data_IF_133071233282
#
_entry.id   IF_133071233282
#
_cell.length_a   1.000
_cell.length_b   1.000
_cell.length_c   1.000
_cell.angle_alpha   90.00
_cell.angle_beta   90.00
_cell.angle_gamma   90.00
#
_symmetry.space_group_name_H-M   'P 1'
#
loop_
_entity.id
_entity.type
_entity.pdbx_description
1 polymer ?
#
# COMPACT_ATOMS: atom_id res chain seq x y z
N UNK A 1 -30.00 25.61 0.51
CA UNK A 1 -28.40 25.79 -0.73
C UNK A 1 -27.96 24.67 -1.03
N UNK A 2 -26.94 24.95 -1.86
CA UNK A 2 -26.65 23.74 -2.32
C UNK A 2 -25.05 23.12 -1.05
N UNK A 3 -25.24 21.83 -1.03
CA UNK A 3 -24.09 21.17 0.39
C UNK A 3 -22.92 20.77 -0.82
N UNK A 4 -21.72 21.26 0.27
CA UNK A 4 -20.36 21.27 0.22
C UNK A 4 -19.60 20.72 0.76
N UNK A 5 -18.47 19.76 0.03
CA UNK A 5 -17.64 19.06 0.95
C UNK A 5 -16.26 19.41 0.57
N UNK A 6 -15.40 19.32 1.28
CA UNK A 6 -13.96 19.65 1.27
C UNK A 6 -13.20 18.50 1.74
N UNK A 7 -12.60 17.82 0.65
CA UNK A 7 -12.01 16.67 0.39
C UNK A 7 -10.55 17.48 0.66
N UNK A 8 -9.67 16.28 1.29
CA UNK A 8 -8.67 16.75 1.51
C UNK A 8 -7.51 15.56 1.52
N UNK A 9 -6.79 15.94 0.33
CA UNK A 9 -6.17 14.90 -0.59
C UNK A 9 -6.69 14.18 -1.94
N UNK A 10 -5.88 14.84 -3.18
CA UNK A 10 -5.73 14.15 -4.43
C UNK A 10 -5.45 13.30 -4.68
N UNK A 11 -5.49 11.74 -4.16
CA UNK A 11 -5.01 10.63 -4.28
C UNK A 11 -5.92 10.08 -4.92
N UNK A 12 -5.78 9.18 -5.10
CA UNK A 12 -6.93 8.00 -5.99
C UNK A 12 -8.31 7.98 -4.67
N UNK A 13 -8.22 7.89 -3.56
CA UNK A 13 -9.37 8.19 -2.67
C UNK A 13 -10.21 9.48 -2.74
N UNK A 14 -9.32 10.30 -2.78
CA UNK A 14 -9.71 11.70 -2.81
C UNK A 14 -10.45 11.88 -4.12
N UNK A 15 -9.52 11.50 -5.13
CA UNK A 15 -10.70 11.65 -6.89
C UNK A 15 -11.90 11.28 -6.58
N UNK A 16 -12.12 9.46 -6.59
CA UNK A 16 -12.93 8.91 -7.00
C UNK A 16 -14.08 9.77 -5.64
N UNK A 17 -14.18 10.18 -4.53
CA UNK A 17 -15.31 10.12 -3.85
C UNK A 17 -15.79 11.37 -4.78
N UNK A 18 -14.78 12.63 -5.10
CA UNK A 18 -15.55 13.80 -5.68
C UNK A 18 -16.09 13.70 -6.63
N UNK A 19 -15.90 12.41 -7.50
CA UNK A 19 -16.58 11.73 -8.51
C UNK A 19 -18.24 11.48 -8.26
N UNK A 20 -18.13 10.35 -7.06
CA UNK A 20 -19.72 9.93 -6.02
C UNK A 20 -20.04 11.68 -5.71
N UNK A 21 -19.32 12.43 -5.45
CA UNK A 21 -19.94 14.20 -4.84
C UNK A 21 -20.77 13.87 -6.11
N UNK A 22 -19.90 14.87 -7.37
CA UNK A 22 -20.29 15.36 -8.52
C UNK A 22 -21.48 14.64 -9.02
N UNK A 23 -21.89 13.00 -8.63
CA UNK A 23 -22.91 12.34 -9.79
C UNK A 23 -24.09 12.55 -8.90
N UNK A 24 -24.19 13.14 -7.70
CA UNK A 24 -24.78 13.84 -6.51
C UNK A 24 -25.38 14.50 -6.93
N UNK A 25 -24.42 15.92 -7.63
CA UNK A 25 -25.18 17.28 -8.06
C UNK A 25 -24.29 17.77 -6.51
N UNK A 26 -23.93 17.61 -5.48
CA UNK A 26 -23.32 18.09 -4.07
C UNK A 26 -21.74 18.85 -4.38
N UNK A 27 -21.58 19.78 -4.29
CA UNK A 27 -20.64 20.91 -4.75
C UNK A 27 -19.42 20.22 -3.51
N UNK A 28 -18.51 20.72 -4.38
CA UNK A 28 -16.79 19.89 -3.41
C UNK A 28 -15.80 20.52 -4.26
N UNK A 29 -14.78 20.61 -3.04
CA UNK A 29 -13.53 20.90 -3.40
C UNK A 29 -12.32 19.82 -3.23
N UNK A 30 -11.04 19.90 -3.77
CA UNK A 30 -10.32 19.01 -3.26
C UNK A 30 -8.74 19.94 -3.03
N UNK A 31 -8.47 19.53 -1.77
CA UNK A 31 -7.51 20.55 -1.51
C UNK A 31 -6.46 19.28 -1.22
N UNK A 32 -5.35 19.70 -2.13
CA UNK A 32 -4.12 18.96 -2.35
C UNK A 32 -2.48 19.48 -2.00
N UNK A 33 -2.14 19.02 -0.81
CA UNK A 33 -0.45 19.66 -0.07
C UNK A 33 0.58 19.72 -1.15
N UNK A 34 0.90 18.71 -2.23
CA UNK A 34 1.33 19.11 -2.96
C UNK A 34 1.62 19.60 -4.47
N UNK A 35 2.04 19.29 -5.33
CA UNK A 35 2.16 20.23 -6.82
C UNK A 35 1.65 19.03 -7.73
N UNK A 36 1.03 17.83 -7.46
CA UNK A 36 0.51 16.75 -8.26
C UNK A 36 -0.88 16.05 -7.56
N UNK A 37 -1.38 15.63 -8.10
CA UNK A 37 -2.28 14.81 -8.13
C UNK A 37 -1.73 13.18 -7.60
N UNK A 38 -2.72 12.07 -7.44
CA UNK A 38 -2.06 11.10 -7.59
C UNK A 38 -1.56 9.88 -6.62
N UNK A 39 -0.84 11.30 -4.96
CA UNK A 39 -0.14 10.74 -3.75
C UNK A 39 0.24 9.97 -3.73
N UNK A 40 0.71 8.84 -3.53
CA UNK A 40 1.58 7.69 -3.09
C UNK A 40 1.48 6.67 -4.54
N UNK A 41 0.75 6.96 -5.42
CA UNK A 41 0.86 7.12 -7.19
C UNK A 41 1.11 7.83 -7.62
N UNK A 42 2.69 7.57 -8.44
CA UNK A 42 3.12 8.67 -8.96
C UNK A 42 4.01 8.10 -10.12
N UNK A 43 3.81 8.32 -11.48
CA UNK A 43 4.61 8.07 -12.47
C UNK A 43 5.46 9.22 -12.92
N UNK A 44 6.26 9.03 -13.05
CA UNK A 44 7.59 10.25 -13.51
C UNK A 44 8.75 9.60 -14.37
N UNK A 45 8.68 10.65 -15.05
CA UNK A 45 9.94 10.20 -16.58
C UNK A 45 11.65 10.79 -15.83
N UNK A 46 12.10 9.21 -15.60
CA UNK A 46 13.33 9.01 -14.75
C UNK A 46 13.90 7.97 -15.65
N UNK A 47 15.47 7.92 -15.94
CA UNK A 47 15.81 6.82 -16.40
C UNK A 47 16.03 6.85 -18.04
N UNK A 48 15.25 7.88 -18.70
CA UNK A 48 14.61 7.92 -20.25
C UNK A 48 13.37 6.80 -20.06
N UNK A 49 12.63 6.43 -19.40
CA UNK A 49 11.76 5.93 -19.30
C UNK A 49 10.32 6.92 -18.50
N UNK A 50 8.83 6.63 -18.49
CA UNK A 50 8.25 6.99 -17.40
C UNK A 50 8.12 5.45 -16.37
N UNK A 51 8.40 6.14 -14.85
CA UNK A 51 8.58 4.82 -14.25
C UNK A 51 7.41 5.04 -12.91
N UNK A 52 7.36 3.93 -12.62
CA UNK A 52 6.36 3.94 -11.13
C UNK A 52 7.10 4.15 -9.89
N UNK A 53 6.92 5.09 -9.42
CA UNK A 53 8.06 5.87 -8.31
C UNK A 53 7.57 5.07 -6.76
N UNK A 54 5.74 4.78 -6.85
CA UNK A 54 5.13 4.16 -5.62
C UNK A 54 3.81 3.39 -6.19
N UNK A 55 2.87 3.41 -6.19
CA UNK A 55 1.86 2.08 -6.71
C UNK A 55 2.25 1.95 -8.13
N UNK A 56 2.57 -0.05 -8.22
CA UNK A 56 2.69 -0.24 -10.22
C UNK A 56 1.61 -1.22 -10.30
N UNK A 57 1.57 -1.96 -9.49
CA UNK A 57 1.36 -3.55 -10.01
C UNK A 57 -0.66 -3.85 -9.59
N UNK A 58 -1.51 -4.08 -10.94
CA UNK A 58 -2.72 -4.06 -10.82
C UNK A 58 -3.31 -5.46 -11.36
N UNK A 59 -4.08 -6.21 -10.95
CA UNK A 59 -4.74 -7.18 -11.58
C UNK A 59 -6.24 -7.47 -11.63
N UNK A 60 -6.68 -7.93 -12.02
CA UNK A 60 -8.61 -8.27 -12.25
C UNK A 60 -9.16 -9.07 -11.07
N UNK A 61 -8.13 -8.99 -10.46
CA UNK A 61 -9.04 -9.72 -9.20
C UNK A 61 -8.94 -8.75 -7.60
N UNK A 62 -8.62 -7.50 -8.19
CA UNK A 62 -8.64 -5.88 -7.53
C UNK A 62 -9.32 -5.62 -8.44
N UNK A 63 -11.51 -5.15 -7.78
CA UNK A 63 -12.12 -5.22 -7.96
C UNK A 63 -12.67 -3.57 -8.31
N UNK A 64 -12.38 -2.75 -7.63
CA UNK A 64 -12.24 -1.33 -7.62
C UNK A 64 -11.63 -0.91 -8.69
N UNK A 65 -9.81 -0.92 -8.49
CA UNK A 65 -9.25 -0.83 -9.85
C UNK A 65 -9.62 -1.61 -11.39
N UNK A 66 -9.64 -2.16 -11.10
CA UNK A 66 -10.46 -2.94 -12.57
C UNK A 66 -11.19 -2.41 -13.26
N UNK A 67 -12.33 -1.89 -12.18
CA UNK A 67 -13.55 -0.92 -12.66
C UNK A 67 -13.19 0.15 -13.48
N UNK A 68 -11.73 0.96 -12.80
CA UNK A 68 -11.35 2.30 -13.00
C UNK A 68 -10.71 2.07 -14.90
N UNK A 69 -9.88 0.86 -14.73
CA UNK A 69 -8.99 0.12 -15.57
C UNK A 69 -9.92 0.02 -16.71
N UNK A 70 -11.23 -0.53 -16.95
CA UNK A 70 -12.19 -0.65 -17.98
C UNK A 70 -12.83 0.89 -17.81
N UNK A 71 -13.35 1.44 -17.13
CA UNK A 71 -13.77 3.12 -17.36
C UNK A 71 -13.11 3.20 -18.79
N UNK A 72 -11.66 3.51 -17.83
CA UNK A 72 -10.69 4.71 -19.24
C UNK A 72 -9.94 3.57 -20.08
N UNK A 73 -10.48 2.65 -20.32
CA UNK A 73 -9.64 1.66 -21.52
C UNK A 73 -8.33 1.75 -21.08
N UNK A 74 -7.57 1.50 -19.76
CA UNK A 74 -6.33 1.22 -20.18
C UNK A 74 -6.05 -0.11 -20.38
N UNK A 75 -4.62 -0.05 -21.06
CA UNK A 75 -4.25 -1.83 -20.94
C UNK A 75 -3.22 -2.05 -20.18
N UNK A 76 -3.29 -3.46 -19.97
CA UNK A 76 -2.01 -3.67 -18.89
C UNK A 76 -1.14 -4.76 -19.78
N UNK A 77 0.36 -4.79 -19.37
CA UNK A 77 1.15 -5.32 -19.39
C UNK A 77 1.76 -6.24 -18.36
N UNK A 78 2.63 -7.30 -18.41
CA UNK A 78 3.05 -8.31 -17.75
C UNK A 78 4.43 -7.95 -17.33
N UNK A 79 5.11 -7.73 -16.32
CA UNK A 79 6.63 -7.34 -15.74
C UNK A 79 7.30 -8.79 -16.27
N UNK A 80 8.31 -8.85 -16.69
CA UNK A 80 9.55 -10.19 -16.94
C UNK A 80 8.93 -11.16 -16.41
N UNK A 81 9.04 -12.39 -16.94
CA UNK A 81 9.08 -13.43 -15.96
C UNK A 81 10.88 -14.23 -15.97
N UNK A 82 11.62 -14.62 -14.90
CA UNK A 82 12.43 -15.16 -14.48
C UNK A 82 12.89 -16.33 -14.63
N UNK A 83 13.84 -16.96 -15.42
CA UNK A 83 13.89 -18.46 -15.01
C UNK A 83 15.14 -18.36 -14.13
N UNK A 84 16.13 -17.91 -13.72
CA UNK A 84 17.00 -18.06 -12.69
C UNK A 84 16.76 -16.94 -11.52
N UNK A 85 16.51 -17.33 -10.21
CA UNK A 85 16.34 -16.84 -9.35
C UNK A 85 17.68 -16.78 -8.44
N UNK A 86 18.23 -16.10 -7.55
CA UNK A 86 19.16 -16.36 -6.55
C UNK A 86 19.29 -15.58 -5.40
N UNK A 87 18.90 -16.70 -3.85
CA UNK A 87 18.47 -16.13 -2.94
C UNK A 87 19.48 -16.27 -1.66
N UNK A 88 19.40 -15.52 -0.83
CA UNK A 88 20.45 -15.49 0.28
C UNK A 88 19.73 -16.42 1.28
N UNK A 89 20.10 -17.46 1.82
CA UNK A 89 19.88 -17.92 2.75
C UNK A 89 21.55 -18.87 3.19
N UNK A 90 21.21 -18.86 4.88
CA UNK A 90 21.82 -19.17 5.89
C UNK A 90 23.27 -18.55 5.75
N UNK A 91 23.17 -17.23 4.98
CA UNK A 91 24.62 -16.64 4.62
C UNK A 91 25.55 -17.15 3.18
N UNK A 92 24.57 -18.05 2.38
CA UNK A 92 25.09 -18.22 1.40
C UNK A 92 24.02 -18.01 -0.01
N UNK A 93 24.57 -17.63 -1.29
CA UNK A 93 24.01 -17.57 -2.42
C UNK A 93 23.65 -18.71 -2.91
N UNK A 94 22.35 -19.09 -2.95
CA UNK A 94 21.37 -20.32 -3.46
C UNK A 94 21.41 -19.74 -5.20
N UNK A 95 21.72 -20.63 -5.78
CA UNK A 95 20.96 -20.44 -7.77
C UNK A 95 20.29 -21.63 -7.64
N UNK A 96 18.78 -21.15 -8.26
CA UNK A 96 18.19 -22.18 -9.24
C UNK A 96 17.36 -21.67 -9.85
N UNK A 97 16.64 -22.44 -10.14
CA UNK A 97 15.07 -21.35 -10.82
C UNK A 97 14.19 -20.58 -10.31
N UNK A 98 13.07 -19.78 -10.79
CA UNK A 98 11.92 -19.28 -9.87
C UNK A 98 10.99 -20.38 -9.33
N UNK A 99 11.01 -21.41 -10.34
CA UNK A 99 10.18 -22.75 -9.71
C UNK A 99 10.68 -23.35 -8.58
N UNK A 100 11.71 -23.44 -8.54
CA UNK A 100 12.37 -24.37 -7.55
C UNK A 100 12.39 -23.52 -5.81
N UNK A 101 12.40 -22.02 -6.17
CA UNK A 101 12.36 -21.20 -5.21
C UNK A 101 11.16 -21.24 -5.16
N UNK A 102 10.19 -21.45 -5.50
CA UNK A 102 8.76 -20.96 -5.36
C UNK A 102 7.96 -22.58 -4.46
N UNK A 103 9.05 -23.01 -4.97
CA UNK A 103 8.50 -24.96 -4.19
C UNK A 103 9.50 -24.83 -2.87
N UNK A 104 10.18 -24.22 -2.62
CA UNK A 104 10.82 -23.83 -0.80
C UNK A 104 10.01 -23.13 -0.45
N UNK A 105 9.72 -22.37 -0.46
CA UNK A 105 8.60 -21.29 -0.21
C UNK A 105 7.34 -21.80 -0.14
N UNK A 106 6.96 -22.68 -0.76
CA UNK A 106 5.62 -23.17 -0.37
C UNK A 106 5.18 -23.88 1.01
N UNK A 107 5.81 -24.65 1.59
CA UNK A 107 5.62 -25.09 3.01
C UNK A 107 5.66 -24.11 3.90
N UNK A 108 6.92 -23.25 4.17
CA UNK A 108 6.53 -21.71 5.06
C UNK A 108 5.34 -21.29 5.05
N UNK A 109 5.20 -21.06 3.52
CA UNK A 109 3.81 -19.85 3.22
C UNK A 109 2.97 -20.91 3.71
N UNK A 110 2.37 -22.11 3.83
CA UNK A 110 1.38 -23.50 3.70
C UNK A 110 1.10 -23.00 5.19
N UNK A 111 1.89 -22.74 6.26
CA UNK A 111 2.26 -22.63 7.68
C UNK A 111 1.74 -21.41 7.99
N UNK A 112 2.14 -20.53 7.16
CA UNK A 112 1.80 -18.61 7.65
C UNK A 112 0.46 -18.75 7.20
N UNK A 113 -0.11 -19.18 6.28
CA UNK A 113 -1.61 -19.21 6.07
C UNK A 113 -2.59 -19.90 6.53
N UNK A 114 -2.38 -20.48 7.29
CA UNK A 114 -3.13 -21.87 7.88
C UNK A 114 -4.15 -20.86 8.74
N UNK A 115 -5.34 -21.26 8.75
CA UNK A 115 -7.13 -20.80 8.93
C UNK A 115 -7.00 -19.39 8.30
N UNK A 116 -6.44 -19.21 7.16
CA UNK A 116 -6.61 -18.01 6.81
C UNK A 116 -8.51 -18.26 6.22
N UNK A 117 -8.49 -19.88 5.82
CA UNK A 117 -10.06 -19.94 5.17
C UNK A 117 -11.52 -19.51 6.11
N UNK A 118 -10.73 -20.06 7.42
CA UNK A 118 -11.87 -20.04 8.70
C UNK A 118 -11.97 -18.28 9.13
N UNK A 119 -10.75 -17.67 8.65
CA UNK A 119 -10.34 -16.14 9.70
C UNK A 119 -11.20 -15.88 8.76
N UNK A 120 -10.62 -15.74 7.58
CA UNK A 120 -11.35 -14.55 6.36
C UNK A 120 -12.22 -15.63 5.53
N UNK A 121 -13.24 -16.41 5.46
CA UNK A 121 -14.82 -16.92 4.73
C UNK A 121 -14.96 -16.03 3.92
N UNK A 122 -15.46 -14.75 3.93
CA UNK A 122 -15.31 -13.29 3.10
C UNK A 122 -14.09 -12.50 3.40
N UNK A 123 -12.85 -12.10 2.99
CA UNK A 123 -12.12 -11.59 3.11
C UNK A 123 -12.31 -10.19 3.30
N UNK A 124 -13.51 -9.64 2.73
CA UNK A 124 -14.11 -7.94 2.52
C UNK A 124 -14.79 -8.08 3.80
N UNK A 125 -14.90 -8.87 4.64
CA UNK A 125 -15.36 -8.69 5.99
C UNK A 125 -14.40 -9.23 6.94
N UNK A 126 -12.86 -8.85 7.06
CA UNK A 126 -12.23 -9.06 8.14
C UNK A 126 -12.47 -9.52 9.31
N UNK A 127 -12.79 -8.66 10.54
CA UNK A 127 -13.22 -8.88 11.52
C UNK A 127 -14.64 -9.47 11.92
N UNK A 128 -15.01 -10.30 10.66
CA UNK A 128 -15.90 -11.18 10.90
C UNK A 128 -16.04 -12.50 12.12
N UNK A 129 -15.02 -12.46 12.35
CA UNK A 129 -14.26 -13.56 13.68
C UNK A 129 -14.08 -12.90 15.05
N UNK A 130 -14.35 -11.72 15.08
CA UNK A 130 -14.83 -11.00 16.25
C UNK A 130 -16.00 -10.19 15.99
N UNK A 131 -16.94 -10.70 15.69
CA UNK A 131 -18.35 -9.28 15.22
C UNK A 131 -19.43 -10.26 16.40
N UNK A 132 -20.52 -9.87 16.76
CA UNK A 132 -21.54 -10.41 17.27
C UNK A 132 -22.42 -11.47 16.59
N UNK A 133 -22.46 -11.58 15.16
CA UNK A 133 -23.02 -12.37 14.98
C UNK A 133 -22.63 -13.75 14.89
N UNK A 134 -20.52 -13.84 14.67
CA UNK A 134 -19.96 -15.03 14.67
C UNK A 134 -20.93 -16.19 15.49
N UNK A 135 -20.61 -17.02 15.26
CA UNK A 135 -21.27 -18.51 15.50
C UNK A 135 -20.69 -19.30 15.29
N UNK A 136 -18.87 -19.40 14.88
CA UNK A 136 -18.39 -20.12 14.36
C UNK A 136 -17.90 -20.65 16.32
N UNK A 137 -16.43 -21.31 15.97
CA UNK A 137 -15.92 -21.89 17.42
C UNK A 137 -15.18 -20.93 18.16
N UNK A 138 -15.61 -21.02 19.44
CA UNK A 138 -14.53 -19.86 20.06
C UNK A 138 -13.12 -20.33 20.24
N UNK A 139 -12.32 -21.29 19.35
CA UNK A 139 -11.03 -21.42 19.91
C UNK A 139 -10.37 -20.94 18.91
N UNK A 140 -11.19 -20.60 17.40
CA UNK A 140 -11.23 -19.87 16.39
C UNK A 140 -10.94 -18.09 16.45
N UNK A 141 -11.53 -17.82 17.18
CA UNK A 141 -11.69 -16.29 18.10
C UNK A 141 -10.50 -16.21 18.70
N UNK A 142 -10.24 -17.28 19.49
CA UNK A 142 -9.53 -16.54 20.35
C UNK A 142 -7.92 -17.02 19.87
N UNK A 143 -7.80 -17.61 18.41
CA UNK A 143 -6.20 -18.20 18.21
C UNK A 143 -5.81 -16.56 16.99
N UNK A 144 -7.00 -16.40 16.44
CA UNK A 144 -7.17 -14.97 15.73
C UNK A 144 -6.83 -13.40 16.42
N UNK A 145 -7.10 -13.51 17.58
CA UNK A 145 -6.65 -12.43 18.54
C UNK A 145 -5.44 -12.91 18.98
N UNK A 146 -4.98 -13.91 19.18
CA UNK A 146 -3.27 -14.77 19.24
C UNK A 146 -2.84 -14.19 18.26
N UNK A 147 -2.95 -14.64 16.85
CA UNK A 147 -2.37 -14.46 15.80
C UNK A 147 -1.77 -13.02 15.87
N UNK A 148 -3.03 -11.98 16.09
CA UNK A 148 -3.10 -10.30 15.43
C UNK A 148 -1.01 -9.89 16.37
N UNK A 149 -0.54 -10.84 17.30
CA UNK A 149 0.09 -10.32 17.78
C UNK A 149 1.11 -11.62 17.99
N UNK A 150 1.07 -11.79 16.75
CA UNK A 150 2.72 -12.57 16.36
C UNK A 150 2.79 -12.18 15.06
N UNK A 151 4.08 -12.30 14.46
CA UNK A 151 4.71 -12.05 13.22
C UNK A 151 4.38 -13.24 12.33
N UNK A 152 4.61 -13.57 10.87
CA UNK A 152 5.15 -14.78 9.98
C UNK A 152 6.23 -15.24 10.44
N UNK A 153 7.21 -14.88 11.09
CA UNK A 153 8.70 -15.26 11.61
C UNK A 153 8.31 -16.40 13.29
N UNK A 154 7.58 -15.55 13.71
CA UNK A 154 7.37 -16.52 15.03
C UNK A 154 6.00 -17.71 14.76
N UNK A 155 5.87 -17.43 13.56
CA UNK A 155 4.79 -18.31 13.17
C UNK A 155 5.67 -19.35 12.89
N UNK A 156 6.75 -19.41 12.29
CA UNK A 156 7.77 -20.34 11.95
C UNK A 156 8.97 -20.94 12.45
N UNK A 157 9.14 -19.69 13.64
CA UNK A 157 9.96 -20.34 14.53
C UNK A 157 9.68 -21.55 15.25
N UNK A 158 7.95 -21.46 15.58
CA UNK A 158 7.48 -22.34 16.62
C UNK A 158 7.14 -23.91 15.90
N UNK A 159 7.62 -23.90 14.58
CA UNK A 159 7.68 -25.32 13.63
C UNK A 159 9.09 -25.90 13.09
N UNK A 160 8.84 -26.54 12.78
CA UNK A 160 9.90 -27.33 12.11
C UNK A 160 10.34 -26.96 11.03
N UNK A 161 10.96 -26.02 10.97
CA UNK A 161 11.80 -24.96 9.60
C UNK A 161 12.98 -25.41 9.22
N UNK A 162 13.58 -25.83 8.03
CA UNK A 162 14.87 -25.13 7.80
C UNK A 162 15.53 -23.63 7.85
N UNK A 163 16.75 -23.18 8.70
CA UNK A 163 17.04 -21.93 8.01
C UNK A 163 16.59 -21.22 6.87
N UNK A 164 16.89 -22.25 5.91
CA UNK A 164 17.05 -21.84 4.21
C UNK A 164 15.15 -21.09 4.28
N UNK A 165 14.22 -22.07 4.58
CA UNK A 165 13.06 -21.85 4.41
C UNK A 165 12.13 -20.54 5.05
N UNK A 166 13.14 -20.38 6.20
CA UNK A 166 12.69 -18.98 6.94
C UNK A 166 13.06 -17.59 6.55
N UNK A 167 14.46 -18.03 6.02
CA UNK A 167 15.38 -16.71 5.14
C UNK A 167 14.57 -16.29 3.74
N UNK A 168 14.23 -17.20 3.09
CA UNK A 168 13.39 -16.74 2.11
C UNK A 168 11.70 -16.30 2.69
N UNK A 169 10.81 -16.91 3.64
CA UNK A 169 10.05 -16.11 3.56
C UNK A 169 9.88 -14.84 4.70
N UNK A 170 11.21 -14.40 5.31
CA UNK A 170 11.38 -13.59 5.62
C UNK A 170 11.42 -12.67 4.74
N UNK A 171 12.97 -12.61 3.27
CA UNK A 171 12.44 -12.28 2.42
C UNK A 171 11.42 -11.63 1.61
N UNK A 172 10.88 -12.75 1.31
CA UNK A 172 9.68 -12.12 1.03
C UNK A 172 8.78 -11.32 1.34
N UNK A 173 8.19 -11.72 2.99
CA UNK A 173 7.54 -11.03 4.04
C UNK A 173 8.31 -9.65 3.85
N UNK A 174 9.41 -9.08 3.74
CA UNK A 174 10.10 -7.69 4.43
C UNK A 174 9.88 -7.34 3.10
N UNK A 175 9.49 -7.55 1.39
CA UNK A 175 9.16 -7.18 0.76
C UNK A 175 8.13 -6.51 0.75
N UNK A 176 7.20 -7.67 0.73
CA UNK A 176 5.73 -7.76 0.84
C UNK A 176 4.68 -6.74 2.10
N UNK A 177 5.85 -6.48 2.72
CA UNK A 177 5.39 -5.38 4.19
C UNK A 177 5.61 -4.43 4.16
N UNK A 178 7.14 -3.78 3.02
CA UNK A 178 7.77 -2.68 2.87
C UNK A 178 8.15 -2.66 3.98
N UNK A 179 8.42 -3.56 5.25
CA UNK A 179 8.82 -3.16 6.74
C UNK A 179 9.20 -4.89 7.09
N UNK A 180 9.74 -3.88 8.91
CA UNK A 180 10.30 -5.17 8.95
C UNK A 180 9.23 -6.28 9.54
N UNK A 181 9.14 -7.91 8.96
CA UNK A 181 8.25 -8.93 9.40
C UNK A 181 8.15 -9.52 10.29
N UNK A 182 8.80 -9.09 11.56
CA UNK A 182 9.07 -9.39 13.00
C UNK A 182 8.12 -8.69 13.80
N UNK A 183 7.79 -7.68 13.40
CA UNK A 183 6.56 -6.87 14.08
C UNK A 183 5.76 -6.49 13.33
N UNK A 184 5.39 -7.33 12.11
CA UNK A 184 3.69 -7.09 11.45
C UNK A 184 3.10 -8.39 11.77
N UNK A 185 1.85 -7.82 12.08
CA UNK A 185 0.98 -8.62 12.11
C UNK A 185 0.76 -9.88 10.99
N UNK A 186 0.63 -11.02 11.68
CA UNK A 186 0.58 -12.68 10.43
C UNK A 186 -0.70 -12.26 10.17
N UNK A 187 -1.85 -11.92 10.65
CA UNK A 187 -3.08 -11.52 9.91
C UNK A 187 -3.13 -10.79 8.19
N UNK A 188 -1.92 -9.89 8.44
CA UNK A 188 -1.98 -9.43 7.28
C UNK A 188 -1.53 -10.15 6.23
N UNK A 189 -0.95 -11.23 6.29
CA UNK A 189 -0.30 -12.29 5.53
C UNK A 189 -1.98 -13.39 5.11
N UNK A 190 -2.31 -13.53 6.15
CA UNK A 190 -3.72 -14.33 5.80
C UNK A 190 -4.41 -13.80 5.04
N UNK A 191 -4.66 -12.67 5.60
CA UNK A 191 -6.13 -11.89 4.60
C UNK A 191 -6.27 -11.73 2.79
N UNK A 192 -3.98 -11.09 2.81
CA UNK A 192 -4.12 -10.82 1.68
C UNK A 192 -4.01 -12.29 0.97
N UNK A 193 -3.69 -13.72 1.46
CA UNK A 193 -3.77 -14.98 0.79
C UNK A 193 -5.31 -15.07 0.52
N UNK A 194 -6.01 -14.94 1.60
CA UNK A 194 -7.69 -15.68 1.58
C UNK A 194 -8.13 -14.46 -0.20
N UNK A 195 -7.56 -13.05 0.39
CA UNK A 195 -7.89 -12.18 -0.93
C UNK A 195 -7.35 -12.58 -2.66
N UNK A 196 -6.27 -13.80 -2.81
CA UNK A 196 -6.24 -14.05 -3.64
C UNK A 196 -6.73 -16.24 -3.57
N UNK A 197 -7.87 -16.19 -2.95
CA UNK A 197 -8.62 -17.01 -2.95
C UNK A 197 -7.76 -18.52 -3.00
N UNK A 198 -6.84 -18.11 -1.23
CA UNK A 198 -6.10 -18.80 -0.69
C UNK A 198 -4.90 -19.30 -1.41
N UNK A 199 -4.26 -18.99 -2.27
CA UNK A 199 -3.35 -19.32 -3.35
C UNK A 199 -2.07 -18.33 -3.31
N UNK A 200 -0.97 -18.99 -3.07
CA UNK A 200 -0.07 -18.00 -3.26
C UNK A 200 0.35 -17.44 -4.63
N UNK A 201 0.04 -18.32 -5.27
CA UNK A 201 1.00 -18.11 -7.07
C UNK A 201 -0.16 -16.45 -7.61
N UNK A 202 -1.45 -17.24 -6.88
CA UNK A 202 -2.46 -15.63 -7.28
C UNK A 202 -1.85 -14.51 -6.52
N UNK A 203 -1.67 -14.60 -5.27
CA UNK A 203 -1.41 -13.59 -4.24
C UNK A 203 -0.14 -12.95 -5.53
N UNK A 204 0.81 -13.13 -5.54
CA UNK A 204 2.30 -12.96 -6.46
C UNK A 204 1.70 -12.46 -7.40
N UNK A 205 0.87 -12.93 -8.62
CA UNK A 205 0.25 -12.30 -9.82
C UNK A 205 -0.12 -11.09 -9.13
N UNK A 206 -0.95 -10.95 -8.49
CA UNK A 206 -1.96 -9.62 -8.45
C UNK A 206 -1.14 -8.35 -7.46
N UNK A 207 0.09 -8.82 -6.58
CA UNK A 207 0.86 -7.65 -6.74
C UNK A 207 2.10 -7.37 -7.10
N UNK A 208 2.81 -7.97 -8.20
CA UNK A 208 3.95 -8.31 -8.74
C UNK A 208 3.38 -8.49 -10.71
N UNK A 209 2.81 -8.81 -11.12
CA UNK A 209 2.79 -9.25 -12.55
C UNK A 209 2.16 -8.32 -13.40
N UNK A 210 1.32 -7.65 -13.37
CA UNK A 210 0.62 -6.72 -14.35
C UNK A 210 0.84 -5.30 -14.18
N UNK A 211 1.34 -4.53 -14.93
CA UNK A 211 1.03 -2.84 -15.19
C UNK A 211 0.28 -1.94 -16.25
N UNK A 212 0.13 -1.35 -15.95
CA UNK A 212 -0.41 -0.32 -17.05
C UNK A 212 0.81 0.11 -17.55
N UNK A 213 0.33 0.13 -19.04
CA UNK A 213 0.89 0.78 -20.59
C UNK A 213 0.84 1.91 -20.18
N UNK A 214 -0.07 2.44 -19.27
CA UNK A 214 0.22 4.03 -19.45
C UNK A 214 0.58 4.59 -18.15
N UNK A 215 0.75 3.53 -17.43
CA UNK A 215 1.21 3.58 -15.88
C UNK A 215 0.18 4.53 -14.91
N UNK A 216 0.23 4.63 -14.00
CA UNK A 216 -0.75 5.07 -12.70
C UNK A 216 -1.48 6.38 -13.21
N UNK A 217 -0.74 7.05 -13.98
CA UNK A 217 -0.60 8.75 -14.67
C UNK A 217 -2.48 8.56 -15.13
N UNK A 218 -2.22 7.68 -16.01
CA UNK A 218 -3.85 7.21 -17.29
C UNK A 218 -4.74 7.02 -16.63
N UNK A 219 -4.73 6.61 -15.30
CA UNK A 219 -6.06 6.26 -14.39
C UNK A 219 -6.24 7.53 -13.18
N UNK A 220 -5.38 8.17 -12.24
CA UNK A 220 -5.54 9.24 -11.89
C UNK A 220 -5.75 10.54 -12.50
N UNK A 221 -5.21 10.46 -13.69
CA UNK A 221 -5.80 11.89 -14.54
C UNK A 221 -6.85 11.01 -15.57
N UNK A 222 -7.51 10.09 -15.68
CA UNK A 222 -8.46 9.54 -16.07
C UNK A 222 -9.94 10.36 -14.98
N UNK A 223 -9.77 10.07 -14.08
CA UNK A 223 -10.70 10.15 -12.88
C UNK A 223 -10.85 12.00 -13.03
N UNK A 224 -9.51 12.22 -12.86
CA UNK A 224 -9.61 13.87 -12.59
C UNK A 224 -9.80 14.55 -13.92
N UNK A 225 -9.71 14.04 -14.91
CA UNK A 225 -10.25 14.72 -15.97
C UNK A 225 -12.07 14.76 -15.72
N UNK A 226 -12.58 13.56 -15.36
CA UNK A 226 -13.91 13.63 -15.26
C UNK A 226 -14.91 14.65 -14.35
N UNK A 227 -14.04 15.29 -13.07
CA UNK A 227 -14.15 16.16 -12.24
C UNK A 227 -14.51 17.59 -12.83
N UNK A 228 -15.39 18.51 -12.15
CA UNK A 228 -15.70 19.77 -12.83
C UNK A 228 -15.52 20.84 -11.66
N UNK A 229 -15.48 20.19 -10.67
CA UNK A 229 -15.55 20.97 -9.54
C UNK A 229 -13.60 21.08 -9.07
N UNK A 230 -13.29 22.05 -8.28
CA UNK A 230 -11.84 23.01 -7.95
C UNK A 230 -10.58 21.09 -7.21
N UNK A 231 -9.82 21.03 -8.23
CA UNK A 231 -8.92 20.34 -7.27
C UNK A 231 -7.74 22.01 -7.10
N UNK A 232 -7.54 22.17 -5.42
CA UNK A 232 -6.40 22.71 -5.90
C UNK A 232 -5.18 22.28 -4.91
N UNK A 233 -3.85 22.50 -5.64
CA UNK A 233 -3.05 21.90 -5.62
C UNK A 233 -2.26 22.85 -4.73
N UNK A 234 -0.67 22.51 -4.12
CA UNK A 234 -0.06 23.54 -3.25
C UNK A 234 -0.74 23.91 -1.84
N UNK A 235 -2.68 23.42 -1.72
CA UNK A 235 -3.39 23.75 -0.51
C UNK A 235 -3.23 22.93 0.93
N UNK A 236 -2.37 23.29 1.82
CA UNK A 236 -1.74 22.69 2.93
C UNK A 236 -2.91 23.47 4.26
N UNK A 237 -3.84 22.13 4.73
CA UNK A 237 -4.77 22.21 5.29
C UNK A 237 -3.77 21.66 6.77
N UNK A 238 -3.67 22.93 7.84
CA UNK A 238 -3.49 22.26 9.24
C UNK A 238 -4.23 22.39 10.70
N UNK A 239 -5.70 22.13 9.75
CA UNK A 239 -6.54 22.10 11.42
C UNK A 239 -7.70 22.29 10.50
N UNK A 240 -8.38 21.28 10.98
CA UNK A 240 -10.36 20.85 11.06
C UNK A 240 -11.09 21.06 12.20
N UNK A 241 -12.12 22.26 12.51
CA UNK A 241 -12.98 22.25 13.16
C UNK A 241 -13.77 21.48 12.78
N UNK A 242 -14.61 20.47 13.45
CA UNK A 242 -15.82 19.99 13.32
C UNK A 242 -17.35 19.53 13.80
N UNK A 243 -18.53 19.44 13.97
CA UNK A 243 -19.40 18.89 15.27
C UNK A 243 -20.86 18.65 13.96
N UNK A 244 -22.12 18.13 14.58
CA UNK A 244 -23.07 17.59 13.84
C UNK A 244 -23.96 18.69 12.63
N UNK A 245 -23.23 20.25 12.75
CA UNK A 245 -23.79 20.83 11.61
C UNK A 245 -22.45 21.08 10.50
N UNK A 246 -21.26 21.07 11.03
CA UNK A 246 -20.50 20.90 9.36
C UNK A 246 -18.81 21.24 9.91
N UNK A 247 -17.95 21.69 9.31
CA UNK A 247 -17.13 22.18 9.93
C UNK A 247 -16.45 23.29 8.51
N UNK A 248 -15.22 23.77 9.46
CA UNK A 248 -14.45 24.32 9.29
C UNK A 248 -12.86 24.17 8.90
N UNK A 249 -12.32 24.21 7.82
CA UNK A 249 -10.97 23.67 7.09
C UNK A 249 -9.82 24.99 7.23
N UNK A 250 -8.83 24.83 7.69
CA UNK A 250 -7.65 25.99 8.27
C UNK A 250 -6.99 25.86 7.09
N UNK A 251 -6.65 26.74 6.10
CA UNK A 251 -4.80 26.37 5.69
C UNK A 251 -4.24 27.31 6.05
N UNK A 252 -2.85 26.91 5.65
CA UNK A 252 -1.23 27.35 5.86
C UNK A 252 -1.45 28.63 5.97
N UNK A 253 -2.22 29.38 4.60
CA UNK A 253 -2.05 30.50 3.63
C UNK A 253 -2.92 31.22 5.21
N UNK A 254 -3.84 30.80 6.12
CA UNK A 254 -4.59 31.81 6.64
C UNK A 254 -5.93 31.07 6.43
N UNK A 255 -6.50 31.03 5.10
CA UNK A 255 -7.86 31.27 4.77
C UNK A 255 -8.45 29.93 5.23
N UNK A 256 -10.34 30.24 5.91
CA UNK A 256 -10.63 29.13 6.62
C UNK A 256 -11.74 29.11 5.41
N UNK A 257 -12.02 27.63 5.42
CA UNK A 257 -13.47 27.21 4.05
C UNK A 257 -14.59 26.34 4.94
N UNK A 258 -15.78 27.21 4.79
CA UNK A 258 -16.81 26.01 5.61
C UNK A 258 -17.30 24.87 4.78
N UNK A 259 -17.35 24.27 5.50
CA UNK A 259 -17.93 22.83 4.64
C UNK A 259 -19.11 21.60 5.74
N UNK A 260 -20.36 21.62 4.83
CA UNK A 260 -21.39 20.68 5.09
C UNK A 260 -20.66 19.14 5.75
N UNK A 261 -19.60 19.16 5.51
CA UNK A 261 -19.16 17.73 5.60
C UNK A 261 -17.16 17.81 5.01
N UNK A 262 -16.28 17.07 5.85
CA UNK A 262 -14.93 16.92 5.46
C UNK A 262 -14.70 15.39 4.74
N UNK A 263 -13.85 14.78 3.64
CA UNK A 263 -13.05 13.89 3.97
C UNK A 263 -12.10 13.97 4.03
N UNK A 264 -10.98 13.04 4.58
CA UNK A 264 -10.02 13.39 4.61
C UNK A 264 -8.88 11.96 4.32
N UNK A 265 -8.23 12.01 3.54
CA UNK A 265 -7.72 11.59 2.58
C UNK A 265 -6.42 11.30 2.86
N UNK A 266 -5.69 11.73 3.57
CA UNK A 266 -4.23 11.68 4.00
C UNK A 266 -3.79 10.08 4.81
N UNK A 267 -2.66 10.03 4.73
CA UNK A 267 -2.28 8.62 5.02
C UNK A 267 -1.91 8.84 6.49
N UNK A 268 -1.99 7.98 7.53
CA UNK A 268 -1.66 7.60 9.17
C UNK A 268 -0.56 8.61 9.09
N UNK A 269 0.48 7.94 8.31
CA UNK A 269 2.07 8.64 8.37
C UNK A 269 2.36 10.21 8.69
N UNK A 270 1.29 10.75 7.84
CA UNK A 270 0.87 12.43 7.68
C UNK A 270 -0.26 12.91 8.68
N UNK A 271 -1.01 12.13 9.30
CA UNK A 271 -2.45 12.59 9.27
C UNK A 271 -1.93 13.73 10.73
N UNK A 272 -1.16 13.22 11.51
CA UNK A 272 -0.22 14.07 12.26
C UNK A 272 -0.05 15.51 12.46
N UNK A 273 0.11 15.90 10.84
CA UNK A 273 0.20 17.30 10.34
C UNK A 273 -1.39 18.47 10.93
N UNK A 274 -2.42 17.64 10.96
CA UNK A 274 -3.17 18.18 10.57
C UNK A 274 -4.52 17.97 12.23
N UNK A 275 -4.09 19.37 12.64
CA UNK A 275 -5.45 19.40 14.41
C UNK A 275 -6.44 19.17 14.12
N UNK A 276 -7.33 18.27 15.06
CA UNK A 276 -8.47 18.26 15.18
C UNK A 276 -9.46 18.89 16.45
N UNK A 277 -10.35 19.80 16.30
CA UNK A 277 -11.42 19.59 17.14
C UNK A 277 -12.87 19.64 17.06
N UNK A 278 -13.62 19.03 17.42
CA UNK A 278 -12.62 18.20 18.72
C UNK A 278 -11.35 17.11 18.39
N UNK A 279 -10.62 16.66 19.42
CA UNK A 279 -9.55 15.75 19.38
C UNK A 279 -10.21 14.78 18.94
N UNK A 280 -9.64 13.77 17.81
CA UNK A 280 -9.85 12.90 17.08
C UNK A 280 -10.30 11.53 18.87
N UNK A 281 -11.13 10.53 18.55
CA UNK A 281 -11.22 9.10 19.49
C UNK A 281 -9.63 8.90 19.74
N UNK A 282 -9.19 8.39 21.31
CA UNK A 282 -8.04 8.03 21.93
C UNK A 282 -7.05 6.79 20.57
N UNK A 283 -8.45 6.02 20.04
CA UNK A 283 -7.85 4.73 19.33
C UNK A 283 -7.51 5.38 18.10
N UNK A 284 -7.73 6.76 17.36
CA UNK A 284 -7.54 6.70 16.41
C UNK A 284 -5.99 7.54 16.75
N UNK A 285 -6.12 8.48 18.06
CA UNK A 285 -4.76 9.03 18.11
C UNK A 285 -3.43 7.98 18.10
N UNK A 286 -3.78 7.43 18.61
CA UNK A 286 -2.78 6.15 19.44
C UNK A 286 -2.30 5.03 18.36
N UNK A 287 -3.23 5.40 16.84
CA UNK A 287 -2.63 4.69 15.60
C UNK A 287 -2.34 5.45 14.86
N UNK A 288 -2.50 6.60 15.26
CA UNK A 288 -1.35 7.90 14.41
C UNK A 288 -0.35 8.10 14.84
N UNK A 289 0.16 7.89 16.49
CA UNK A 289 0.93 8.24 17.28
C UNK A 289 2.32 6.70 17.00
N UNK A 290 1.57 5.49 17.04
CA UNK A 290 2.43 4.11 16.77
C UNK A 290 2.21 4.34 15.70
N UNK A 291 2.32 4.81 14.36
CA UNK A 291 2.24 4.10 12.73
C UNK A 291 2.49 3.25 12.82
N UNK A 292 2.02 3.24 11.06
CA UNK A 292 2.23 1.69 10.69
C UNK A 292 3.70 1.07 10.96
N UNK A 293 3.63 -0.26 10.22
CA UNK A 293 4.93 -0.82 10.07
C UNK A 293 5.32 -0.78 8.33
N UNK A 294 5.29 0.46 8.16
CA UNK A 294 5.84 0.87 7.02
C UNK A 294 6.62 1.41 6.61
N UNK A 295 8.05 1.27 7.13
CA UNK A 295 9.32 2.02 6.87
C UNK A 295 10.11 1.41 5.87
N UNK A 296 9.81 1.00 4.80
CA UNK A 296 10.67 0.43 3.94
C UNK A 296 10.66 1.46 2.57
N UNK A 297 11.67 1.08 1.53
CA UNK A 297 11.95 2.35 0.29
C UNK A 297 11.66 0.95 -0.70
N UNK A 298 11.69 1.69 -2.00
CA UNK A 298 11.63 0.95 -3.37
C UNK A 298 12.34 1.90 -4.19
N UNK A 299 13.69 1.17 -4.75
CA UNK A 299 14.44 1.72 -5.47
C UNK A 299 14.94 0.97 -6.75
N UNK A 300 14.64 2.26 -7.97
CA UNK A 300 14.93 1.71 -9.11
C UNK A 300 16.32 1.71 -9.84
N UNK A 301 16.87 0.59 -10.58
CA UNK A 301 18.49 0.62 -10.37
C UNK A 301 18.74 0.30 -11.91
N UNK A 302 19.36 1.52 -12.72
CA UNK A 302 19.86 0.69 -14.25
C UNK A 302 21.29 0.03 -14.25
N UNK A 303 21.21 -0.76 -14.73
CA UNK A 303 22.26 -1.25 -14.79
C UNK A 303 23.01 -1.97 -16.67
N UNK A 304 24.32 -1.58 -16.80
CA UNK A 304 24.35 -1.63 -18.03
C UNK A 304 24.30 -3.46 -18.89
N UNK A 305 23.91 -3.33 -19.97
CA UNK A 305 23.72 -5.03 -20.60
C UNK A 305 22.60 -5.64 -20.35
N UNK A 306 21.73 -6.23 -20.84
CA UNK A 306 20.29 -6.88 -20.82
C UNK A 306 20.91 -8.16 -19.93
N UNK A 307 19.69 -7.99 -18.80
CA UNK A 307 19.73 -9.16 -17.85
C UNK A 307 18.41 -9.43 -17.37
N UNK A 308 18.34 -10.90 -16.85
CA UNK A 308 16.87 -11.18 -16.56
C UNK A 308 17.16 -11.71 -15.09
N UNK A 309 17.27 -11.52 -13.81
CA UNK A 309 17.65 -11.51 -12.79
C UNK A 309 16.45 -11.04 -11.83
N UNK A 310 16.48 -11.96 -10.56
CA UNK A 310 16.09 -12.28 -9.70
C UNK A 310 16.53 -12.22 -8.37
N UNK A 311 16.23 -12.38 -7.22
CA UNK A 311 17.20 -12.17 -6.01
C UNK A 311 16.32 -11.90 -5.10
N UNK A 312 16.25 -12.64 -3.70
CA UNK A 312 15.77 -12.73 -2.67
C UNK A 312 17.01 -12.45 -1.47
N UNK A 313 16.90 -11.82 -0.70
CA UNK A 313 17.41 -11.66 0.64
C UNK A 313 16.37 -11.09 2.15
N UNK A 314 17.14 -11.84 3.10
CA UNK A 314 15.97 -11.86 4.59
C UNK A 314 16.68 -10.39 4.88
N UNK A 315 15.76 -9.56 5.86
CA UNK A 315 16.46 -8.69 6.75
C UNK A 315 17.51 -9.23 7.39
N UNK A 316 18.45 -8.79 8.15
CA UNK A 316 18.09 -6.92 7.90
C UNK A 316 19.06 -6.74 6.37
N UNK A 317 19.18 -6.98 5.36
CA UNK A 317 19.17 -7.53 3.77
C UNK A 317 18.63 -5.66 3.09
N UNK A 318 19.92 -4.59 3.00
CA UNK A 318 19.50 -3.38 2.58
C UNK A 318 17.75 -3.24 1.74
N UNK A 319 17.81 -4.14 0.63
CA UNK A 319 16.95 -4.69 -0.45
C UNK A 319 16.64 -6.06 -0.18
N UNK A 320 15.26 -6.51 0.04
CA UNK A 320 15.05 -8.06 0.43
C UNK A 320 14.47 -8.62 -0.70
N UNK A 321 13.79 -8.30 -1.98
CA UNK A 321 13.95 -8.18 -3.11
C UNK A 321 14.22 -7.42 -4.37
N UNK A 322 14.60 -8.07 -5.32
CA UNK A 322 15.63 -7.10 -6.50
C UNK A 322 14.81 -8.02 -7.80
N UNK A 323 14.37 -7.24 -9.04
CA UNK A 323 14.14 -8.39 -10.22
C UNK A 323 14.33 -6.92 -11.52
N UNK A 324 14.57 -7.56 -12.35
CA UNK A 324 14.38 -7.10 -13.78
C UNK A 324 12.65 -6.60 -14.08
N UNK A 325 12.87 -5.20 -15.02
CA UNK A 325 11.58 -5.30 -15.08
C UNK A 325 11.56 -4.21 -15.85
N UNK A 326 12.17 -3.51 -16.57
CA UNK A 326 12.59 -3.00 -17.82
C UNK A 326 13.97 -3.67 -18.85
N UNK A 327 13.92 -3.87 -19.82
CA UNK A 327 14.76 -3.93 -21.13
C UNK A 327 14.91 -2.54 -22.09
N UNK A 328 15.91 -1.95 -22.04
CA UNK A 328 16.01 -0.55 -22.68
C UNK A 328 16.77 -0.87 -24.21
N UNK A 329 16.41 0.16 -25.30
CA UNK A 329 16.92 0.19 -26.34
C UNK A 329 18.43 0.14 -26.19
N UNK A 330 19.11 1.28 -25.57
CA UNK A 330 20.63 1.27 -25.13
C UNK A 330 21.37 0.61 -24.62
N UNK A 331 20.76 -1.03 -24.25
CA UNK A 331 21.65 -2.16 -24.13
C UNK A 331 21.51 -2.09 -22.27
N UNK A 332 20.64 -1.14 -21.71
CA UNK A 332 20.50 -1.34 -20.74
C UNK A 332 19.54 -1.96 -19.53
N UNK A 333 19.51 -2.34 -18.29
CA UNK A 333 18.04 -3.61 -18.09
C UNK A 333 17.86 -2.07 -16.54
N UNK A 334 16.37 -2.24 -16.87
CA UNK A 334 16.23 -1.48 -14.98
C UNK A 334 15.63 -2.36 -14.46
N UNK A 335 16.37 -2.48 -13.01
CA UNK A 335 15.76 -3.76 -11.97
C UNK A 335 14.81 -2.49 -10.96
N UNK A 336 13.74 -3.43 -10.40
CA UNK A 336 13.10 -2.49 -9.51
C UNK A 336 13.36 -3.72 -7.94
N UNK A 337 13.42 -2.80 -6.93
CA UNK A 337 14.11 -3.50 -5.96
C UNK A 337 13.27 -3.04 -4.18
N UNK A 338 12.85 -3.68 -3.47
CA UNK A 338 12.60 -3.10 -2.43
C UNK A 338 13.11 -3.89 -1.06
N UNK A 339 13.04 -2.64 -0.32
CA UNK A 339 13.61 -2.94 1.16
C UNK A 339 12.75 -2.83 2.47
N UNK A 340 13.12 -3.22 3.76
CA UNK A 340 12.43 -3.10 4.85
C UNK A 340 12.42 -1.83 5.62
N UNK A 341 14.08 -0.82 5.35
CA UNK A 341 13.94 0.20 6.23
C UNK A 341 14.53 0.91 4.86
N UNK A 342 13.58 2.29 4.76
CA UNK A 342 14.19 3.25 3.97
C UNK A 342 15.27 3.96 4.69
N UNK A 343 15.84 4.00 6.17
CA UNK A 343 17.11 4.70 6.40
C UNK A 343 18.56 3.80 5.48
N UNK A 344 18.38 2.35 5.31
CA UNK A 344 19.44 1.53 5.14
C UNK A 344 19.70 1.69 3.93
N UNK A 345 19.01 2.84 2.93
CA UNK A 345 19.17 3.05 1.28
C UNK A 345 19.42 4.71 1.08
N UNK A 346 20.68 4.96 0.13
CA UNK A 346 20.43 5.88 -0.18
C UNK A 346 19.81 5.77 -1.61
N UNK A 347 18.65 5.98 -2.01
CA UNK A 347 18.07 5.98 -3.38
C UNK A 347 18.92 6.70 -4.50
N UNK A 348 19.57 7.48 -4.21
CA UNK A 348 20.30 8.06 -5.27
C UNK A 348 22.00 8.18 -4.97
N UNK A 349 22.56 7.24 -4.50
CA UNK A 349 23.79 7.01 -4.19
C UNK A 349 24.09 5.76 -5.36
N UNK A 350 24.71 5.75 -6.43
CA UNK A 350 25.17 4.80 -7.20
C UNK A 350 25.94 3.86 -6.80
N UNK A 351 27.16 3.87 -5.63
CA UNK A 351 27.83 3.44 -4.69
C UNK A 351 27.25 2.73 -4.28
N UNK A 352 26.15 3.05 -2.95
CA UNK A 352 25.39 1.95 -2.39
C UNK A 352 24.17 0.95 -3.61
N UNK A 353 23.66 1.35 -4.57
CA UNK A 353 22.97 0.92 -5.53
C UNK A 353 23.92 -0.33 -5.75
N UNK A 354 25.43 -0.26 -5.97
CA UNK A 354 26.28 -1.22 -6.95
C UNK A 354 25.90 -1.88 -5.30
N UNK A 355 26.41 -1.85 -4.33
CA UNK A 355 26.48 -3.03 -3.49
C UNK A 355 25.46 -3.28 -3.18
N UNK A 356 23.81 -2.72 -3.39
CA UNK A 356 22.86 -3.93 -3.13
C UNK A 356 22.92 -4.84 -4.29
N UNK A 357 23.29 -4.42 -5.39
CA UNK A 357 23.58 -5.26 -6.27
C UNK A 357 24.48 -6.74 -6.29
N UNK A 358 25.82 -6.22 -5.75
CA UNK A 358 26.89 -7.47 -5.82
C UNK A 358 25.69 -8.38 -4.60
N UNK A 359 24.85 -7.78 -3.69
CA UNK A 359 24.60 -9.13 -2.94
C UNK A 359 24.30 -10.32 -3.53
N UNK A 360 23.69 -10.51 -4.63
CA UNK A 360 23.14 -11.41 -5.78
C UNK A 360 24.21 -11.44 -7.04
N UNK A 361 24.65 -10.55 -7.59
CA UNK A 361 25.35 -10.55 -9.04
C UNK A 361 26.90 -9.59 -8.71
N UNK A 362 27.76 -9.92 -8.74
CA UNK A 362 28.48 -9.25 -8.68
C UNK A 362 28.94 -8.83 -9.98
N UNK A 363 28.80 -9.53 -11.28
CA UNK A 363 29.33 -9.17 -13.12
C UNK A 363 28.23 -7.71 -13.59
N UNK A 364 27.39 -7.36 -12.78
CA UNK A 364 26.45 -6.16 -13.09
C UNK A 364 26.95 -4.68 -12.63
N UNK A 365 26.96 -4.16 -13.69
CA UNK A 365 27.74 -2.57 -13.54
C UNK A 365 26.59 -1.42 -13.01
N UNK A 366 26.22 -0.80 -12.17
CA UNK A 366 25.29 -0.05 -11.89
C UNK A 366 25.47 1.09 -12.62
N UNK A 367 24.53 2.18 -13.42
CA UNK A 367 24.95 3.52 -14.05
C UNK A 367 24.09 4.16 -13.66
N UNK A 368 23.20 3.87 -12.99
CA UNK A 368 21.84 4.94 -12.74
C UNK A 368 21.23 4.21 -11.54
N UNK A 369 20.59 4.99 -10.22
CA UNK A 369 19.24 4.67 -9.50
C UNK A 369 18.45 5.92 -8.84
N UNK A 370 17.81 5.85 -8.96
CA UNK A 370 16.42 6.79 -7.87
C UNK A 370 15.15 6.15 -7.33
N UNK A 371 14.77 6.74 -6.60
CA UNK A 371 13.87 6.62 -5.88
C UNK A 371 12.73 7.29 -5.26
N UNK A 372 11.94 7.46 -4.35
CA UNK A 372 11.22 8.55 -3.36
C UNK A 372 11.30 7.81 -2.25
N UNK A 373 11.64 8.81 -1.21
CA UNK A 373 11.37 8.61 0.57
C UNK A 373 10.55 8.68 0.88
N UNK A 374 9.44 7.79 0.87
CA UNK A 374 7.92 8.00 1.30
C UNK A 374 7.82 7.69 2.99
N UNK A 375 8.64 7.77 3.42
CA UNK A 375 8.63 7.62 4.92
C UNK A 375 9.11 9.11 4.92
N UNK A 376 10.20 9.52 4.85
CA UNK A 376 10.84 10.85 4.76
C UNK A 376 9.71 12.26 4.62
N UNK A 377 8.83 11.47 3.06
CA UNK A 377 8.40 12.65 3.10
C UNK A 377 7.15 13.17 3.82
N UNK A 378 7.06 14.43 4.14
CA UNK A 378 6.15 15.12 4.92
C UNK A 378 4.88 14.67 4.80
N UNK A 379 4.38 14.28 3.37
CA UNK A 379 2.90 14.09 2.49
C UNK A 379 2.32 12.90 3.03
N UNK A 380 3.69 12.11 3.15
CA UNK A 380 3.27 10.50 3.13
C UNK A 380 3.55 10.24 4.74
N UNK A 381 4.75 10.23 5.35
CA UNK A 381 5.21 9.75 6.38
C UNK A 381 5.37 8.24 6.19
N UNK A 382 5.02 7.41 5.31
CA UNK A 382 5.21 6.39 5.17
C UNK A 382 4.89 5.60 3.91
N UNK A 383 5.45 4.41 3.37
CA UNK A 383 4.87 3.52 2.06
C UNK A 383 3.79 3.05 2.44
N UNK A 384 3.38 2.23 1.70
CA UNK A 384 1.65 1.41 2.44
C UNK A 384 1.82 1.00 3.10
N UNK A 385 0.21 1.05 3.58
CA UNK A 385 0.00 0.25 5.18
C UNK A 385 0.31 -0.75 5.42
N UNK A 386 1.40 -1.41 6.47
CA UNK A 386 1.46 -2.73 6.75
C UNK A 386 1.12 -2.68 8.53
N UNK A 387 0.49 -3.12 9.01
CA UNK A 387 0.08 -3.40 10.47
C UNK A 387 0.95 -3.74 11.53
N UNK A 388 1.15 -3.13 12.25
CA UNK A 388 2.07 -3.90 13.30
C UNK A 388 0.87 -4.74 14.03
N UNK A 389 1.77 -5.73 15.34
CA UNK A 389 1.34 -6.46 15.97
C UNK A 389 -0.04 -5.89 16.68
N UNK A 390 -1.58 -6.28 17.19
CA UNK A 390 -2.07 -5.57 18.05
C UNK A 390 -2.94 -4.96 16.69
N UNK A 391 -2.55 -4.36 15.84
CA UNK A 391 -3.45 -3.62 14.90
C UNK A 391 -4.13 -3.71 13.77
N UNK A 392 -4.32 -4.94 13.47
CA UNK A 392 -5.14 -5.47 12.79
C UNK A 392 -6.94 -5.94 13.58
N UNK A 393 -6.68 -5.92 14.95
CA UNK A 393 -8.00 -6.56 15.91
C UNK A 393 -8.27 -4.53 16.20
N UNK A 394 -7.37 -3.75 16.58
CA UNK A 394 -7.56 -2.51 17.17
C UNK A 394 -7.10 -1.40 16.82
N UNK A 395 -7.00 -1.64 15.90
CA UNK A 395 -6.37 -0.37 14.62
C UNK A 395 -7.40 0.59 13.89
N UNK A 396 -7.54 -0.07 12.38
CA UNK A 396 -7.69 0.48 11.58
C UNK A 396 -9.36 0.57 11.58
N UNK A 397 -9.64 0.03 11.72
CA UNK A 397 -11.33 -0.16 11.67
C UNK A 397 -12.06 0.98 12.22
N UNK A 398 -11.44 1.95 13.12
CA UNK A 398 -11.79 2.91 13.67
C UNK A 398 -11.92 4.22 12.89
N UNK A 399 -11.39 4.43 11.81
CA UNK A 399 -10.82 5.11 11.06
C UNK A 399 -12.07 5.20 10.32
N UNK A 400 -13.42 4.20 10.21
CA UNK A 400 -13.82 3.67 9.03
C UNK A 400 -15.88 4.26 9.93
N UNK A 401 -15.51 4.38 11.31
CA UNK A 401 -16.33 5.48 11.99
C UNK A 401 -16.39 6.72 11.86
N UNK A 402 -17.28 7.69 11.68
CA UNK A 402 -17.76 9.20 11.76
C UNK A 402 -17.78 9.43 12.98
N UNK A 403 -16.97 10.70 12.56
CA UNK A 403 -17.10 11.58 14.25
C UNK A 403 -18.01 12.82 13.55
N UNK A 404 -19.10 12.91 14.25
CA UNK A 404 -19.84 14.39 13.07
C UNK A 404 -19.48 14.49 11.42
N UNK A 405 -19.54 15.54 11.12
CA UNK A 405 -19.25 15.79 9.87
C UNK A 405 -17.61 15.37 9.51
N UNK A 406 -17.09 14.16 9.88
CA UNK A 406 -15.81 14.33 9.31
C UNK A 406 -15.56 12.63 9.32
N UNK A 407 -14.96 12.20 8.31
CA UNK A 407 -15.30 11.14 7.91
C UNK A 407 -13.26 10.91 6.81
N UNK A 408 -13.27 9.85 6.74
CA UNK A 408 -11.72 9.42 6.28
C UNK A 408 -11.95 8.25 5.34
N UNK A 409 -10.90 8.32 4.31
CA UNK A 409 -10.98 7.67 3.11
C UNK A 409 -9.93 7.49 2.84
N UNK A 410 -9.55 6.21 2.16
CA UNK A 410 -7.80 5.92 2.05
C UNK A 410 -7.32 4.74 1.80
N UNK A 411 -6.04 3.97 1.05
CA UNK A 411 -5.92 2.45 1.42
C UNK A 411 -5.80 1.91 2.70
N UNK A 412 -5.54 2.65 3.49
CA UNK A 412 -4.97 2.48 4.93
C UNK A 412 -5.88 1.45 5.94
N UNK A 413 -7.06 2.21 5.31
CA UNK A 413 -8.70 1.68 6.31
C UNK A 413 -9.47 0.89 5.03
N UNK A 414 -9.22 0.11 4.06
CA UNK A 414 -9.72 -0.72 3.01
C UNK A 414 -10.20 -1.82 3.89
N UNK A 415 -10.88 -2.16 3.46
CA UNK A 415 -11.80 -3.65 4.38
C UNK A 415 -11.20 -4.98 3.61
N UNK A 416 -10.97 -4.59 1.95
CA UNK A 416 -10.16 -5.81 1.43
C UNK A 416 -8.56 -5.42 1.01
N UNK A 417 -8.20 -4.77 0.29
CA UNK A 417 -6.77 -4.66 -0.52
C UNK A 417 -6.28 -3.46 0.54
N UNK A 418 -6.02 -3.76 1.72
CA UNK A 418 -5.41 -2.63 2.65
C UNK A 418 -4.47 -2.34 2.06
N UNK A 419 -3.92 -0.93 1.99
CA UNK A 419 -2.67 -0.42 1.74
C UNK A 419 -1.61 -1.17 0.74
N UNK A 420 -1.48 -2.15 0.35
CA UNK A 420 -0.69 -2.58 -0.71
C UNK A 420 -0.80 -2.15 -1.74
N UNK A 421 -1.98 -2.14 -2.35
CA UNK A 421 -2.41 -1.84 -3.79
C UNK A 421 -3.31 -0.23 -3.36
N UNK A 422 -3.55 0.24 -4.81
CA UNK A 422 -4.35 1.39 -5.05
C UNK A 422 -6.13 0.61 -5.10
N UNK A 423 -6.43 -0.22 -5.05
CA UNK A 423 -7.78 -0.93 -4.76
C UNK A 423 -8.75 -0.01 -3.55
N UNK A 424 -7.71 -0.61 -2.73
CA UNK A 424 -8.59 -0.01 -1.51
C UNK A 424 -8.64 1.49 -0.89
N UNK A 425 -7.75 1.99 -1.83
CA UNK A 425 -8.32 3.80 -1.95
C UNK A 425 -9.07 3.84 -2.62
N UNK A 426 -9.40 3.25 -3.51
CA UNK A 426 -11.11 3.32 -4.91
C UNK A 426 -11.85 2.66 -3.45
N UNK A 427 -11.74 1.48 -2.81
CA UNK A 427 -12.72 1.16 -2.01
C UNK A 427 -13.13 2.22 -1.08
N UNK A 428 -12.64 2.86 -0.64
CA UNK A 428 -12.73 3.42 0.60
C UNK A 428 -12.83 4.99 0.57
N UNK A 429 -12.86 5.68 -1.00
CA UNK A 429 -13.18 6.44 -1.42
C UNK A 429 -14.87 6.61 -1.60
N UNK A 430 -15.18 5.61 -2.55
CA UNK A 430 -16.37 5.25 -3.19
C UNK A 430 -17.28 5.42 -1.83
N UNK A 431 -17.31 3.94 -0.87
CA UNK A 431 -18.03 4.08 0.22
C UNK A 431 -18.05 5.31 0.85
N UNK A 432 -16.84 5.90 1.26
CA UNK A 432 -16.89 7.32 2.25
C UNK A 432 -17.92 8.18 1.56
N UNK A 433 -17.75 8.99 0.22
CA UNK A 433 -18.39 9.13 -0.49
C UNK A 433 -20.03 9.04 -0.45
N UNK A 434 -20.47 7.71 -0.51
CA UNK A 434 -21.76 7.53 -0.43
C UNK A 434 -22.55 7.81 1.05
N UNK A 435 -21.78 7.67 2.08
CA UNK A 435 -22.00 7.65 3.61
C UNK A 435 -22.42 8.94 3.66
N UNK A 436 -21.39 9.41 2.99
CA UNK A 436 -21.64 11.49 3.29
C UNK A 436 -22.55 11.93 2.92
N UNK A 437 -23.11 11.74 1.50
CA UNK A 437 -24.32 11.55 0.56
C UNK A 437 -25.28 11.49 1.73
N UNK A 438 -25.77 10.29 1.91
CA UNK A 438 -26.58 9.64 2.61
C UNK A 438 -26.87 10.55 3.84
N UNK A 439 -25.72 10.90 4.20
CA UNK A 439 -26.42 12.17 5.83
C UNK A 439 -26.52 13.44 5.41
N UNK A 440 -26.17 13.63 4.11
CA UNK A 440 -26.14 14.97 3.87
C UNK A 440 -27.93 15.55 3.11
N UNK A 441 -28.66 13.95 2.52
CA UNK A 441 -29.34 14.18 1.96
C UNK A 441 -30.65 13.53 3.89
N UNK A 442 -30.56 13.68 4.72
CA UNK A 442 -31.06 13.65 6.06
C UNK A 442 -31.30 15.08 6.37
#
# INVERSE_FOLDING_TARGET
MSKHVVIVGAGFAGLVAARELQMKGIDYQILEARDRIGGRAWTDERMGRPLEIGATWVHWFQPHIWSEITRYGQDIVASPHTDEARWLADGEIVVATEEEMDRRLARPMAEIFKNSDEYFPNPYNPLWVLSDDYDGPAEIREQFIKDDKRSVLDVLREGDFTQEEIDLANAYWSAGYIGNPETTSVLMAKQWVALSDHRLSLLDAQTLRYKLVNGMQGLYNGIAGDLTGPIRLQTVVTKIDHDTEGAKVYLESGEIIEADSVIVTVPVGALGNIEFNPALPATITKTIEDKWNSTGCKIWIKVKGRHNVFGYAPSPAKISVMRSEYFMDDDTTILVGFGSDHDAVDLSNIEDAQAIVNQWFDDLEVVDCTGHDWVADKWSGQAWASLRQGQFTEGWHHFRESTSRLHFAGADWARGWRGVVVDGALETGVETARKVIHELEQ
#
